data_IF_916316328761
#
_entry.id   IF_916316328761
#
_cell.length_a   1.000
_cell.length_b   1.000
_cell.length_c   1.000
_cell.angle_alpha   90.00
_cell.angle_beta   90.00
_cell.angle_gamma   90.00
#
_symmetry.space_group_name_H-M   'P 1'
#
loop_
_entity.id
_entity.type
_entity.pdbx_description
1 polymer ?
#
# COMPACT_ATOMS: atom_id res chain seq x y z
N UNK A 1 18.64 -4.45 -17.12
CA UNK A 1 17.93 -4.41 -16.20
C UNK A 1 19.15 -4.47 -14.70
N UNK A 2 18.87 -3.19 -13.64
CA UNK A 2 20.17 -3.86 -12.63
C UNK A 2 18.91 -3.31 -11.28
N UNK A 3 19.20 -3.89 -10.68
CA UNK A 3 18.55 -3.93 -9.53
C UNK A 3 20.21 -3.61 -8.34
N UNK A 4 19.59 -2.26 -7.55
CA UNK A 4 20.48 -1.85 -6.59
C UNK A 4 19.85 -1.48 -5.19
N UNK A 5 20.20 -2.47 -4.13
CA UNK A 5 19.50 -2.42 -3.00
C UNK A 5 20.19 -1.42 -1.80
N UNK A 6 19.87 -0.30 -1.31
CA UNK A 6 20.39 0.13 -0.31
C UNK A 6 19.58 -0.30 0.73
N UNK A 7 20.01 -0.92 2.27
CA UNK A 7 19.74 -0.89 3.62
C UNK A 7 19.80 0.63 4.24
N UNK A 8 18.52 0.72 4.38
CA UNK A 8 18.17 2.26 5.22
C UNK A 8 18.65 1.68 6.77
N UNK A 9 18.33 2.77 7.51
CA UNK A 9 17.50 2.73 9.16
C UNK A 9 15.78 1.97 9.41
N UNK A 10 16.18 1.30 10.47
CA UNK A 10 14.78 0.52 11.13
C UNK A 10 14.15 -0.72 10.14
N UNK A 11 15.05 -1.16 9.39
CA UNK A 11 14.57 -2.19 8.33
C UNK A 11 13.96 -1.85 7.42
N UNK A 12 14.08 -0.51 6.65
CA UNK A 12 13.71 -0.10 5.60
C UNK A 12 15.12 -0.37 4.70
N UNK A 13 14.47 -0.58 3.29
CA UNK A 13 15.60 -0.73 1.88
C UNK A 13 14.90 0.18 0.58
N UNK A 14 16.03 0.91 0.50
CA UNK A 14 15.66 1.52 -0.98
C UNK A 14 16.04 0.75 -1.87
N UNK A 15 15.47 0.13 -3.13
CA UNK A 15 15.25 -0.68 -4.46
C UNK A 15 15.62 0.83 -5.23
N UNK A 16 16.95 0.73 -6.27
CA UNK A 16 17.00 1.47 -7.08
C UNK A 16 16.67 0.36 -8.85
N UNK A 17 15.42 0.53 -9.37
CA UNK A 17 15.55 -0.71 -10.53
C UNK A 17 15.76 0.56 -11.47
N UNK A 18 16.71 0.19 -12.55
CA UNK A 18 16.33 0.85 -14.14
C UNK A 18 16.15 -0.33 -15.42
N UNK A 19 15.35 0.34 -16.08
CA UNK A 19 14.43 0.14 -17.29
C UNK A 19 15.17 0.79 -18.33
N UNK A 20 15.79 -0.37 -19.34
CA UNK A 20 16.14 0.12 -20.40
C UNK A 20 15.48 1.26 -21.27
N UNK A 21 16.11 1.89 -21.99
CA UNK A 21 15.62 3.14 -22.99
C UNK A 21 14.07 2.10 -23.76
N UNK A 22 14.66 1.09 -24.36
CA UNK A 22 13.99 0.25 -25.35
C UNK A 22 12.36 -0.81 -24.71
N UNK A 23 12.83 -0.92 -23.25
CA UNK A 23 11.62 -1.31 -22.73
C UNK A 23 11.03 -0.02 -22.39
N UNK A 24 10.92 1.10 -22.21
CA UNK A 24 10.37 1.89 -22.05
C UNK A 24 9.93 2.39 -23.02
N UNK A 25 10.36 2.52 -24.06
CA UNK A 25 9.65 3.11 -25.93
C UNK A 25 8.74 2.15 -26.10
N UNK A 26 8.72 0.46 -26.22
CA UNK A 26 7.66 -0.44 -25.98
C UNK A 26 6.49 -0.45 -25.24
N UNK A 27 6.80 0.52 -23.93
CA UNK A 27 5.46 0.77 -22.95
C UNK A 27 5.45 1.89 -23.31
N UNK A 28 5.68 2.87 -23.97
CA UNK A 28 5.53 4.53 -24.77
C UNK A 28 4.38 4.10 -25.79
N UNK A 29 4.98 2.97 -26.42
CA UNK A 29 4.45 2.69 -28.27
C UNK A 29 2.70 2.13 -27.15
N UNK A 30 2.74 1.69 -26.11
CA UNK A 30 1.83 0.54 -25.64
C UNK A 30 0.41 1.48 -25.18
N UNK A 31 1.43 2.70 -24.38
CA UNK A 31 0.38 3.68 -23.25
C UNK A 31 -0.76 4.26 -24.93
N UNK A 32 0.37 4.99 -26.21
CA UNK A 32 -0.39 5.58 -27.21
C UNK A 32 -1.22 4.79 -27.80
N UNK A 33 -0.89 3.65 -28.22
CA UNK A 33 -2.08 2.84 -28.62
C UNK A 33 -3.62 2.80 -27.73
N UNK A 34 -3.35 2.56 -26.06
CA UNK A 34 -4.47 1.84 -25.44
C UNK A 34 -5.33 3.71 -25.44
N UNK A 35 -4.37 4.63 -25.46
CA UNK A 35 -4.95 6.02 -24.96
C UNK A 35 -5.25 6.58 -26.39
N UNK A 36 -4.76 6.42 -27.49
CA UNK A 36 -4.82 7.33 -28.81
C UNK A 36 -6.60 7.60 -29.36
N UNK A 37 -7.33 6.59 -28.97
CA UNK A 37 -8.33 7.63 -28.99
C UNK A 37 -9.28 8.28 -28.25
N UNK A 38 -8.88 8.95 -27.09
CA UNK A 38 -9.30 9.51 -26.29
C UNK A 38 -8.86 11.11 -27.05
N UNK A 39 -7.57 11.30 -27.27
CA UNK A 39 -7.49 12.26 -28.20
C UNK A 39 -8.10 12.97 -29.48
N UNK A 40 -8.58 14.35 -29.67
CA UNK A 40 -9.07 14.38 -30.56
C UNK A 40 -8.18 15.41 -31.46
N UNK A 41 -7.60 15.21 -32.51
CA UNK A 41 -6.21 16.24 -33.38
C UNK A 41 -7.25 16.56 -34.58
N UNK A 42 -7.15 17.88 -34.61
CA UNK A 42 -7.62 18.33 -35.92
C UNK A 42 -6.60 18.19 -37.30
N UNK A 43 -7.83 17.80 -38.13
CA UNK A 43 -7.45 17.21 -39.56
C UNK A 43 -6.86 15.23 -39.44
N UNK A 44 -7.37 15.03 -38.21
CA UNK A 44 -7.02 13.18 -37.96
C UNK A 44 -8.36 12.83 -37.86
N UNK A 45 -9.11 11.76 -38.29
CA UNK A 45 -9.83 11.01 -37.36
C UNK A 45 -9.76 10.39 -36.40
N UNK A 46 -10.41 10.32 -35.49
CA UNK A 46 -10.37 10.18 -33.73
C UNK A 46 -9.32 8.55 -33.89
N UNK A 47 -8.27 8.30 -33.13
CA UNK A 47 -7.52 7.35 -32.73
C UNK A 47 -6.71 6.94 -33.84
N UNK A 48 -6.70 7.93 -34.85
CA UNK A 48 -6.08 7.53 -36.33
C UNK A 48 -4.80 8.74 -36.33
N UNK A 49 -4.36 9.54 -35.28
CA UNK A 49 -3.48 10.54 -35.20
C UNK A 49 -2.29 9.94 -34.85
N UNK A 50 -0.91 10.11 -35.61
CA UNK A 50 0.48 9.47 -35.07
C UNK A 50 0.67 10.09 -33.79
N UNK A 51 1.10 9.23 -33.17
CA UNK A 51 1.96 9.50 -31.69
C UNK A 51 2.76 11.35 -31.33
N UNK A 52 3.72 10.91 -32.87
CA UNK A 52 4.45 12.34 -32.45
C UNK A 52 3.77 13.26 -32.78
N UNK A 53 2.63 13.78 -33.19
CA UNK A 53 1.58 14.48 -33.75
C UNK A 53 0.94 15.17 -32.19
N UNK A 54 0.49 13.48 -31.17
CA UNK A 54 -0.19 13.98 -29.83
C UNK A 54 0.61 14.63 -29.11
N UNK A 55 1.63 13.66 -29.24
CA UNK A 55 3.00 14.38 -28.47
C UNK A 55 3.54 15.82 -28.52
N UNK A 56 3.49 16.51 -29.87
CA UNK A 56 3.44 17.76 -30.34
C UNK A 56 2.26 18.99 -29.94
N UNK A 57 0.99 18.56 -29.44
CA UNK A 57 0.45 19.15 -29.21
C UNK A 57 -0.43 19.08 -27.73
N UNK A 58 0.05 17.78 -27.05
CA UNK A 58 0.26 17.96 -25.89
C UNK A 58 1.06 17.97 -25.23
N UNK A 59 2.32 17.77 -25.01
CA UNK A 59 3.52 17.50 -24.80
C UNK A 59 4.08 16.17 -24.96
N UNK A 60 5.18 16.14 -25.01
CA UNK A 60 5.73 14.77 -24.59
C UNK A 60 5.36 13.75 -23.73
N UNK A 61 5.39 14.69 -22.23
CA UNK A 61 4.59 13.79 -21.37
C UNK A 61 3.69 13.16 -21.20
N UNK A 62 3.33 13.18 -22.65
CA UNK A 62 1.32 12.82 -21.75
C UNK A 62 1.07 11.48 -21.91
N UNK A 63 2.05 10.29 -22.24
CA UNK A 63 1.98 9.21 -21.82
C UNK A 63 2.68 8.56 -21.08
N UNK A 64 3.20 9.56 -20.77
CA UNK A 64 4.39 8.98 -19.58
C UNK A 64 4.62 8.51 -18.31
N UNK A 65 2.88 8.94 -18.12
CA UNK A 65 2.03 8.24 -16.54
C UNK A 65 1.83 6.84 -16.79
N UNK A 66 1.54 6.73 -18.13
CA UNK A 66 1.10 5.48 -18.08
C UNK A 66 1.86 4.52 -18.58
N UNK A 67 3.12 4.98 -19.39
CA UNK A 67 4.64 4.06 -19.87
C UNK A 67 4.62 3.89 -18.70
N UNK A 68 4.86 4.61 -17.52
CA UNK A 68 6.06 4.62 -15.91
C UNK A 68 4.82 3.20 -15.27
N UNK A 69 3.60 3.28 -15.47
CA UNK A 69 2.83 2.77 -14.58
C UNK A 69 3.08 1.28 -15.02
N UNK A 70 2.60 0.75 -16.57
CA UNK A 70 3.00 -0.50 -17.43
C UNK A 70 4.27 -0.58 -16.70
N UNK A 71 5.44 -0.10 -16.92
CA UNK A 71 6.86 -0.84 -16.53
C UNK A 71 7.10 -1.08 -15.06
N UNK A 72 6.42 -0.22 -14.39
CA UNK A 72 6.56 -0.55 -12.88
C UNK A 72 5.79 -1.84 -12.66
N UNK A 73 5.05 -1.61 -12.90
CA UNK A 73 3.68 -3.24 -13.15
C UNK A 73 4.59 -4.68 -13.63
N UNK A 74 4.93 -4.13 -14.18
CA UNK A 74 6.07 -5.17 -15.26
C UNK A 74 7.40 -5.86 -14.52
N UNK A 75 8.28 -4.43 -14.19
CA UNK A 75 9.49 -4.73 -13.75
C UNK A 75 9.51 -5.09 -12.35
N UNK A 76 8.69 -4.52 -11.27
CA UNK A 76 8.50 -4.53 -10.33
C UNK A 76 9.07 -5.76 -9.37
N UNK A 77 7.91 -6.78 -10.06
CA UNK A 77 7.46 -8.10 -9.03
C UNK A 77 8.56 -8.79 -10.15
N UNK A 78 8.80 -8.47 -11.12
CA UNK A 78 10.10 -9.36 -11.93
C UNK A 78 11.53 -8.94 -10.97
N UNK A 79 11.80 -8.08 -10.14
CA UNK A 79 13.34 -7.93 -9.71
C UNK A 79 13.13 -8.10 -8.34
N UNK A 80 12.21 -8.29 -7.87
CA UNK A 80 11.79 -8.46 -5.91
C UNK A 80 11.82 -10.04 -6.53
N UNK A 81 11.90 -11.14 -7.25
CA UNK A 81 11.89 -12.49 -7.20
C UNK A 81 13.30 -12.75 -7.45
N UNK A 82 14.05 -11.48 -7.88
CA UNK A 82 15.37 -11.75 -8.16
C UNK A 82 15.85 -11.20 -6.74
N UNK A 83 15.58 -10.41 -5.84
CA UNK A 83 16.10 -9.55 -4.25
C UNK A 83 15.89 -10.87 -3.49
N UNK A 84 17.51 -11.31 -2.44
CA UNK A 84 17.67 -12.02 -1.32
C UNK A 84 16.42 -11.37 0.07
N UNK A 85 16.24 -10.30 -0.24
CA UNK A 85 16.00 -9.76 1.14
C UNK A 85 14.33 -10.20 0.84
N UNK A 86 13.65 -10.63 1.84
CA UNK A 86 12.24 -10.75 2.47
C UNK A 86 11.75 -9.45 2.79
N UNK A 87 10.84 -9.04 1.80
CA UNK A 87 10.10 -7.70 1.73
C UNK A 87 8.69 -7.67 2.31
N UNK A 88 8.20 -6.90 3.22
CA UNK A 88 7.06 -7.19 3.73
C UNK A 88 6.37 -6.07 3.82
N UNK A 89 6.30 -5.12 2.90
CA UNK A 89 5.20 -3.65 2.65
C UNK A 89 5.04 -3.75 1.60
N UNK A 90 3.87 -2.76 1.06
CA UNK A 90 3.42 -2.23 -0.01
C UNK A 90 4.96 -0.65 -0.58
N UNK A 91 5.56 -1.15 -1.77
CA UNK A 91 6.64 -0.09 -2.31
C UNK A 91 5.86 1.30 -2.35
N UNK A 92 6.53 2.33 -1.94
CA UNK A 92 6.63 3.54 -2.02
C UNK A 92 7.34 4.31 -2.88
N UNK A 93 6.81 4.33 -4.54
CA UNK A 93 7.99 4.52 -5.59
C UNK A 93 7.89 6.02 -5.69
N UNK A 94 9.18 6.40 -5.86
CA UNK A 94 9.69 7.88 -6.67
C UNK A 94 10.09 7.30 -7.91
N UNK A 95 9.80 8.31 -9.26
CA UNK A 95 10.63 8.32 -10.08
C UNK A 95 11.55 9.42 -9.76
N UNK A 96 12.75 8.77 -10.47
CA UNK A 96 14.04 9.72 -10.53
C UNK A 96 14.19 10.00 -11.64
N UNK A 97 14.05 9.31 -12.58
CA UNK A 97 14.60 9.46 -13.94
C UNK A 97 13.23 9.36 -15.41
N UNK A 98 12.77 10.04 -15.98
CA UNK A 98 11.35 9.66 -17.15
C UNK A 98 11.73 10.89 -18.33
N UNK A 99 12.02 10.01 -19.40
CA UNK A 99 12.94 11.21 -20.55
C UNK A 99 12.63 9.86 -21.21
N UNK A 100 12.60 10.27 -22.78
CA UNK A 100 13.02 9.91 -24.19
C UNK A 100 13.79 9.44 -24.56
N UNK A 101 14.23 8.34 -24.68
CA UNK A 101 15.82 7.58 -25.33
C UNK A 101 16.56 7.25 -24.30
N UNK A 102 16.51 7.63 -22.75
CA UNK A 102 16.76 7.34 -21.73
C UNK A 102 16.61 6.15 -20.82
N UNK A 103 17.30 5.86 -20.05
CA UNK A 103 16.60 4.68 -19.27
C UNK A 103 15.98 5.08 -18.23
N UNK A 104 14.78 4.26 -18.05
CA UNK A 104 13.78 4.65 -16.95
C UNK A 104 13.99 4.26 -15.19
N UNK A 105 14.19 5.27 -14.77
CA UNK A 105 15.04 5.06 -13.56
C UNK A 105 13.89 5.55 -12.33
N UNK A 106 13.51 4.45 -11.54
CA UNK A 106 12.61 4.55 -10.22
C UNK A 106 13.16 4.37 -9.07
N UNK A 107 12.31 4.25 -7.57
CA UNK A 107 13.33 3.81 -6.24
C UNK A 107 12.16 3.30 -5.79
N UNK A 108 12.08 2.35 -5.38
CA UNK A 108 11.36 1.60 -4.61
C UNK A 108 11.36 1.81 -3.16
N UNK A 109 10.78 2.47 -2.10
CA UNK A 109 10.98 2.40 -0.35
C UNK A 109 10.37 1.35 0.37
N UNK A 110 10.77 -0.18 0.74
CA UNK A 110 10.40 -0.99 1.27
C UNK A 110 10.27 -1.42 2.46
N UNK A 111 9.69 -2.01 3.58
CA UNK A 111 10.36 -2.20 4.71
C UNK A 111 10.79 -3.69 4.57
N UNK A 112 12.09 -4.25 5.23
CA UNK A 112 12.04 -5.49 5.18
C UNK A 112 12.07 -6.41 6.27
N UNK A 113 11.98 -7.54 6.48
CA UNK A 113 11.43 -8.64 7.73
C UNK A 113 12.81 -8.32 8.36
N UNK A 114 12.47 -8.05 9.72
CA UNK A 114 13.33 -7.67 10.77
C UNK A 114 14.23 -9.24 11.48
N UNK A 115 15.79 -9.32 11.09
CA UNK A 115 16.19 -10.43 11.95
C UNK A 115 15.59 -10.28 13.63
N UNK A 116 15.02 -11.72 14.16
CA UNK A 116 14.74 -11.76 15.01
C UNK A 116 15.95 -12.09 16.12
N UNK A 117 16.20 -11.67 16.90
CA UNK A 117 17.54 -12.56 18.15
C UNK A 117 16.47 -13.12 19.15
N UNK A 118 16.30 -13.68 19.65
CA UNK A 118 15.85 -14.25 20.85
C UNK A 118 16.87 -13.70 22.13
N UNK A 119 16.40 -12.86 23.16
CA UNK A 119 16.84 -12.86 24.32
C UNK A 119 16.67 -13.64 25.40
N UNK A 120 17.81 -13.58 26.79
CA UNK A 120 16.94 -14.92 27.42
C UNK A 120 15.90 -15.15 28.01
N UNK A 121 15.22 -16.08 27.05
CA UNK A 121 13.85 -16.95 27.31
C UNK A 121 13.65 -17.75 28.36
N UNK A 122 14.63 -18.25 28.36
CA UNK A 122 14.75 -19.38 29.74
C UNK A 122 15.08 -19.13 31.27
N UNK A 123 14.06 -19.05 32.31
CA UNK A 123 14.52 -18.62 33.56
C UNK A 123 13.56 -17.30 33.86
N UNK A 124 12.82 -17.10 33.17
CA UNK A 124 12.22 -15.79 33.53
C UNK A 124 10.99 -15.97 34.46
N UNK A 125 11.30 -15.77 35.59
CA UNK A 125 10.52 -15.88 36.71
C UNK A 125 9.04 -14.84 36.68
N UNK A 126 7.77 -15.59 36.55
CA UNK A 126 6.64 -14.36 36.48
C UNK A 126 6.01 -14.65 37.88
N UNK A 127 5.74 -13.93 38.16
CA UNK A 127 4.48 -13.79 39.67
C UNK A 127 3.15 -14.64 39.27
N UNK A 128 3.11 -15.48 40.04
CA UNK A 128 2.07 -15.94 39.92
C UNK A 128 0.75 -15.56 40.13
N UNK A 129 -0.25 -15.13 39.34
CA UNK A 129 -1.59 -14.23 39.17
C UNK A 129 -2.37 -14.79 40.25
N UNK A 130 -2.85 -14.08 40.92
CA UNK A 130 -3.66 -14.82 41.97
C UNK A 130 -5.25 -14.68 41.57
N UNK A 131 -5.62 -16.16 41.53
CA UNK A 131 -6.95 -16.14 41.10
C UNK A 131 -8.71 -16.28 42.21
N UNK A 132 -8.01 -15.61 43.16
CA UNK A 132 -8.86 -16.00 44.02
C UNK A 132 -10.81 -14.89 43.31
N UNK A 133 -11.36 -15.34 43.38
CA UNK A 133 -12.69 -14.86 43.41
C UNK A 133 -13.33 -14.41 44.61
N UNK A 134 -13.43 -12.97 44.72
CA UNK A 134 -14.25 -12.29 45.46
C UNK A 134 -15.77 -12.61 45.51
N UNK A 135 -16.34 -12.66 46.68
CA UNK A 135 -17.60 -11.97 46.63
C UNK A 135 -18.13 -11.02 45.81
N UNK A 136 -17.39 -9.85 46.16
CA UNK A 136 -17.78 -8.54 45.33
C UNK A 136 -17.52 -8.80 43.67
N UNK A 137 -16.90 -9.87 43.12
CA UNK A 137 -16.59 -10.03 41.45
C UNK A 137 -17.78 -10.91 41.22
N UNK A 138 -18.62 -11.84 42.13
CA UNK A 138 -19.57 -12.46 42.04
C UNK A 138 -20.59 -11.79 42.13
N UNK A 139 -21.01 -10.68 42.64
CA UNK A 139 -21.94 -9.48 42.45
C UNK A 139 -21.88 -8.79 41.59
N UNK A 140 -20.76 -8.22 40.96
CA UNK A 140 -20.51 -7.66 39.80
C UNK A 140 -21.12 -8.53 38.21
N UNK A 141 -20.79 -9.89 38.18
CA UNK A 141 -21.18 -10.17 37.99
C UNK A 141 -22.29 -10.77 37.40
N UNK A 142 -23.43 -11.12 38.75
CA UNK A 142 -24.78 -10.92 38.89
C UNK A 142 -25.09 -9.55 38.19
N UNK A 143 -24.95 -8.63 38.91
CA UNK A 143 -25.26 -7.45 38.50
C UNK A 143 -25.50 -7.47 36.68
N UNK A 144 -24.38 -7.35 35.53
CA UNK A 144 -24.24 -7.38 34.29
C UNK A 144 -25.02 -8.36 33.82
N UNK A 145 -25.29 -9.69 34.38
CA UNK A 145 -26.28 -10.60 33.73
C UNK A 145 -27.25 -10.35 34.48
N UNK A 146 -27.70 -9.57 34.81
CA UNK A 146 -29.26 -8.79 35.27
C UNK A 146 -29.40 -7.96 34.66
N UNK A 147 -28.37 -7.10 33.95
CA UNK A 147 -28.47 -5.74 33.14
C UNK A 147 -28.50 -6.53 31.68
N UNK A 148 -28.20 -7.15 31.33
CA UNK A 148 -28.71 -8.25 29.96
C UNK A 148 -29.65 -8.75 29.63
N UNK A 149 -30.05 -9.16 31.01
CA UNK A 149 -31.39 -9.62 30.81
C UNK A 149 -32.51 -9.09 31.58
N UNK A 150 -32.04 -7.66 31.44
CA UNK A 150 -33.89 -6.51 31.73
C UNK A 150 -34.36 -6.53 30.68
N UNK A 151 -35.62 -5.85 30.93
CA UNK A 151 -36.74 -5.99 29.58
C UNK A 151 -36.92 -3.90 30.17
N UNK A 152 -37.00 -3.45 29.36
CA UNK A 152 -37.72 -2.09 29.37
C UNK A 152 -39.01 -2.14 29.31
N UNK A 153 -39.83 -1.66 30.33
CA UNK A 153 -41.05 -1.85 30.92
C UNK A 153 -41.64 0.00 30.89
N UNK A 154 -42.56 0.66 30.25
CA UNK A 154 -42.71 1.65 29.57
C UNK A 154 -43.97 1.77 31.57
N UNK A 155 -43.00 3.01 31.72
CA UNK A 155 -43.67 3.64 33.43
C UNK A 155 -44.58 4.29 32.72
N UNK A 156 -45.53 4.25 33.37
CA UNK A 156 -46.72 5.47 32.21
C UNK A 156 -47.81 6.35 34.09
N UNK A 157 -47.57 5.73 35.36
CA UNK A 157 -47.71 5.98 36.05
C UNK A 157 -47.49 7.05 37.37
N UNK A 158 -46.24 7.69 36.71
CA UNK A 158 -45.43 8.26 37.46
C UNK A 158 -44.29 9.33 36.79
N UNK A 159 -44.13 10.63 36.56
CA UNK A 159 -43.33 11.20 36.00
C UNK A 159 -41.57 10.81 35.95
N UNK A 160 -40.83 11.22 35.30
CA UNK A 160 -39.40 10.67 34.92
C UNK A 160 -38.48 10.87 36.20
N UNK A 161 -38.15 9.89 36.79
CA UNK A 161 -37.13 9.86 37.86
C UNK A 161 -35.64 9.48 37.66
N UNK A 162 -34.81 10.36 38.32
CA UNK A 162 -33.46 10.08 38.04
C UNK A 162 -32.83 8.51 38.24
N UNK A 163 -32.51 7.79 36.88
CA UNK A 163 -32.12 6.44 36.35
C UNK A 163 -33.22 5.58 35.75
N UNK A 164 -34.06 6.37 35.26
CA UNK A 164 -35.23 5.98 34.17
C UNK A 164 -34.40 5.74 32.90
N UNK A 165 -34.41 5.29 32.13
CA UNK A 165 -33.75 4.74 30.62
C UNK A 165 -34.88 5.62 29.33
#
# INVERSE_FOLDING_TARGET
>A
MSLQVEKLEKNMAKLTIEVSAEEFEKAMKAAYNHNKTRFNIPGFRRGKAPQAMIEKMYGAGIFYEDAANAVIDMSYPRELEACEEEIVSSPEIEVVQIEKGKPFIYTATVALKPEVTLGEYKGVEVEKTDATVTDEDVEKELKSVQDRNSRLVAVTDRPVADGDQ
#
